data_IF_060328352309
#
_entry.id   IF_060328352309
#
_cell.length_a   1.000
_cell.length_b   1.000
_cell.length_c   1.000
_cell.angle_alpha   90.00
_cell.angle_beta   90.00
_cell.angle_gamma   90.00
#
_symmetry.space_group_name_H-M   'P 1'
#
loop_
_entity.id
_entity.type
_entity.pdbx_description
1 polymer ?
#
# COMPACT_ATOMS: atom_id res chain seq x y z
N UNK A 1 12.96 4.01 0.72
CA UNK A 1 12.12 4.09 -0.01
C UNK A 1 12.60 3.09 -1.15
N UNK A 2 12.14 2.13 -2.10
CA UNK A 2 12.38 1.91 -3.09
C UNK A 2 11.30 2.25 -4.16
N UNK A 3 11.59 3.02 -5.00
CA UNK A 3 10.17 3.59 -5.92
C UNK A 3 8.72 4.82 -5.20
N UNK A 4 8.25 5.10 -6.07
CA UNK A 4 7.17 6.00 -5.63
C UNK A 4 5.78 5.27 -5.16
N UNK A 5 5.38 5.67 -4.34
CA UNK A 5 3.85 5.91 -3.40
C UNK A 5 2.89 6.50 -4.52
N UNK A 6 3.35 8.00 -5.16
CA UNK A 6 2.58 8.75 -5.82
C UNK A 6 3.73 9.27 -6.87
N UNK A 7 2.78 9.00 -8.35
CA UNK A 7 3.70 9.23 -9.27
C UNK A 7 2.69 11.10 -10.43
N UNK A 8 3.47 11.60 -10.91
CA UNK A 8 2.59 12.29 -11.50
C UNK A 8 3.17 12.18 -12.95
N UNK A 9 2.47 12.05 -14.01
CA UNK A 9 3.01 11.74 -15.18
C UNK A 9 2.91 13.22 -15.77
N UNK A 10 4.02 13.85 -16.36
CA UNK A 10 4.02 14.73 -17.51
C UNK A 10 2.94 14.49 -18.75
N UNK A 11 1.74 15.48 -18.60
CA UNK A 11 1.04 15.21 -19.68
C UNK A 11 1.98 15.21 -21.29
N UNK A 12 1.88 14.24 -22.12
CA UNK A 12 2.54 14.49 -22.97
C UNK A 12 2.25 15.19 -24.23
N UNK A 13 2.96 16.22 -23.63
CA UNK A 13 2.52 17.61 -25.17
C UNK A 13 3.93 17.45 -26.15
N UNK A 14 3.11 16.85 -27.33
CA UNK A 14 4.86 16.84 -28.21
C UNK A 14 5.58 16.11 -28.13
N UNK A 15 5.49 14.85 -27.95
CA UNK A 15 6.79 13.79 -28.36
C UNK A 15 8.17 14.34 -29.23
N UNK A 16 8.70 15.29 -28.97
CA UNK A 16 10.02 15.45 -29.87
C UNK A 16 11.58 14.70 -29.43
N UNK A 17 12.02 13.88 -29.72
CA UNK A 17 12.71 13.09 -29.46
C UNK A 17 14.46 13.19 -29.19
N UNK A 18 14.10 14.63 -29.63
CA UNK A 18 15.51 15.74 -29.76
C UNK A 18 15.34 16.76 -29.12
N UNK A 19 14.62 17.07 -28.11
CA UNK A 19 14.45 18.21 -27.18
C UNK A 19 15.03 17.90 -25.95
N UNK A 20 16.00 18.96 -25.46
CA UNK A 20 16.77 18.77 -24.49
C UNK A 20 15.90 19.17 -23.08
N UNK A 21 14.68 20.36 -23.26
CA UNK A 21 13.42 20.85 -22.71
C UNK A 21 12.91 19.76 -21.79
N UNK A 22 12.91 20.23 -20.69
CA UNK A 22 11.77 19.79 -19.53
C UNK A 22 10.85 20.57 -19.64
N UNK A 23 9.45 19.68 -20.27
CA UNK A 23 8.28 20.14 -20.81
C UNK A 23 7.90 21.35 -19.66
N UNK A 24 7.66 22.83 -19.05
CA UNK A 24 7.78 23.96 -18.11
C UNK A 24 5.84 24.39 -18.14
N UNK A 25 5.34 23.30 -17.38
CA UNK A 25 4.14 22.97 -17.01
C UNK A 25 3.93 22.58 -15.91
N UNK A 26 3.94 23.23 -14.95
CA UNK A 26 4.38 23.68 -13.27
C UNK A 26 4.94 23.82 -12.64
N UNK A 27 5.21 24.66 -11.89
CA UNK A 27 5.95 25.15 -11.21
C UNK A 27 5.42 25.23 -9.71
N UNK A 28 4.46 24.25 -9.64
CA UNK A 28 4.30 23.86 -8.36
C UNK A 28 5.33 22.60 -7.91
N UNK A 29 5.78 23.15 -6.11
CA UNK A 29 6.55 22.37 -5.53
C UNK A 29 5.89 21.22 -5.36
N UNK A 30 4.27 20.95 -5.27
CA UNK A 30 3.18 19.88 -4.57
C UNK A 30 3.40 19.01 -5.92
N UNK A 31 3.82 19.00 -7.25
CA UNK A 31 3.33 18.31 -8.09
C UNK A 31 4.60 17.61 -8.61
N UNK A 32 5.02 16.34 -7.98
CA UNK A 32 6.42 15.09 -8.51
C UNK A 32 6.24 14.09 -8.17
N UNK A 33 6.94 13.38 -8.36
CA UNK A 33 6.74 12.03 -7.28
C UNK A 33 7.27 12.04 -5.90
N UNK A 34 6.38 11.40 -5.34
CA UNK A 34 6.80 10.55 -3.69
C UNK A 34 7.25 9.65 -3.80
N UNK A 35 7.83 9.20 -3.20
CA UNK A 35 8.17 8.18 -2.21
C UNK A 35 7.17 7.61 -0.98
N UNK A 36 7.26 6.90 -0.32
CA UNK A 36 6.32 6.16 0.93
C UNK A 36 6.62 7.36 1.65
N UNK A 37 7.85 7.64 2.30
CA UNK A 37 8.55 8.63 3.36
C UNK A 37 7.51 10.20 2.86
N UNK A 38 7.59 10.38 1.63
CA UNK A 38 7.68 11.80 1.63
C UNK A 38 6.07 12.33 1.03
N UNK A 39 5.15 11.10 0.77
CA UNK A 39 3.83 10.72 1.13
C UNK A 39 3.22 10.55 2.31
N UNK A 40 3.37 10.44 3.30
CA UNK A 40 3.61 10.13 4.49
C UNK A 40 3.70 11.82 4.89
N UNK A 41 4.77 12.74 4.92
CA UNK A 41 4.81 13.59 4.82
C UNK A 41 4.17 14.65 4.36
N UNK A 42 3.57 14.63 3.00
CA UNK A 42 2.70 15.40 2.27
C UNK A 42 1.54 15.03 3.04
N UNK A 43 0.86 13.74 3.48
CA UNK A 43 -0.36 13.53 3.94
C UNK A 43 -0.40 14.40 5.46
N UNK A 44 0.89 14.64 6.67
CA UNK A 44 1.26 15.10 7.69
C UNK A 44 0.74 16.83 7.81
N UNK A 45 1.35 16.85 6.19
CA UNK A 45 1.20 18.82 5.98
C UNK A 45 0.61 19.09 5.52
N UNK A 46 -0.36 18.07 5.06
CA UNK A 46 -2.31 18.37 4.27
C UNK A 46 -3.54 18.34 5.33
N UNK A 47 -3.19 17.44 6.62
CA UNK A 47 -4.10 16.95 7.47
C UNK A 47 -3.79 18.08 8.65
N UNK A 48 -4.81 17.72 9.68
CA UNK A 48 -4.93 18.99 10.83
C UNK A 48 -3.86 18.10 11.96
N UNK A 49 -3.27 19.28 12.68
CA UNK A 49 -1.79 18.74 13.89
C UNK A 49 -2.30 17.55 14.56
N UNK A 50 -3.04 17.58 15.04
CA UNK A 50 -3.85 16.49 15.45
C UNK A 50 -3.87 15.06 15.15
N UNK A 51 -3.99 14.91 13.52
CA UNK A 51 -3.67 13.63 13.10
C UNK A 51 -2.57 13.34 12.63
N UNK A 52 -1.59 14.31 12.98
CA UNK A 52 -0.23 13.89 12.83
C UNK A 52 0.70 13.17 14.04
N UNK A 53 0.07 14.10 15.32
CA UNK A 53 -0.20 13.21 16.70
C UNK A 53 -0.55 11.93 16.81
N UNK A 54 -1.90 11.97 16.47
CA UNK A 54 -2.55 10.82 17.04
C UNK A 54 -1.66 9.47 15.78
N UNK A 55 -0.92 9.63 14.49
CA UNK A 55 -0.38 9.05 13.79
C UNK A 55 0.83 8.27 14.76
N UNK A 56 1.47 9.13 15.15
CA UNK A 56 3.07 9.12 15.39
C UNK A 56 2.94 8.52 17.19
N UNK A 57 1.86 8.89 17.58
CA UNK A 57 1.58 8.18 19.25
C UNK A 57 1.74 6.85 19.58
N UNK A 58 0.86 6.48 18.17
CA UNK A 58 0.48 4.19 17.40
C UNK A 58 1.32 3.84 17.14
N UNK A 59 1.93 4.54 15.76
CA UNK A 59 2.90 4.09 15.31
C UNK A 59 4.23 4.41 14.51
N UNK A 60 4.72 3.85 14.22
CA UNK A 60 6.35 3.87 13.96
C UNK A 60 6.59 2.75 12.55
N UNK A 61 7.46 3.79 11.73
CA UNK A 61 7.82 3.27 10.65
C UNK A 61 9.27 3.44 10.43
N UNK A 62 9.86 3.24 11.30
CA UNK A 62 11.51 2.71 11.19
C UNK A 62 11.90 1.26 10.93
N UNK A 63 13.00 0.96 11.21
CA UNK A 63 13.83 -0.55 11.40
C UNK A 63 14.83 -0.11 12.07
N UNK A 64 14.79 -1.00 13.17
CA UNK A 64 15.94 -1.12 14.67
C UNK A 64 16.82 -2.57 14.22
N UNK A 65 18.13 -2.16 13.85
CA UNK A 65 18.65 -3.23 13.71
C UNK A 65 20.09 -3.21 15.01
N UNK A 66 19.63 -2.24 15.88
CA UNK A 66 20.76 -2.42 17.02
C UNK A 66 20.01 -3.35 18.34
N UNK A 67 20.62 -3.91 18.99
CA UNK A 67 19.87 -5.01 19.65
C UNK A 67 19.19 -4.42 20.85
N UNK A 68 20.50 -3.10 21.74
CA UNK A 68 20.49 -2.45 22.59
C UNK A 68 18.85 -1.48 22.63
N UNK A 69 18.82 -1.27 21.22
CA UNK A 69 17.89 -0.42 21.00
C UNK A 69 16.33 -1.01 21.02
N UNK A 70 16.56 -1.97 20.19
CA UNK A 70 15.54 -2.93 20.40
C UNK A 70 14.75 -4.06 21.80
N UNK A 71 15.68 -3.90 22.59
CA UNK A 71 15.31 -3.94 24.35
C UNK A 71 14.78 -2.73 24.57
N UNK A 72 14.92 -1.73 24.63
CA UNK A 72 14.42 -0.51 24.87
C UNK A 72 12.78 -0.33 24.50
N UNK A 73 12.63 -0.82 23.04
CA UNK A 73 11.71 -0.64 22.24
C UNK A 73 10.23 -1.43 22.33
N UNK A 74 10.80 -2.55 23.83
CA UNK A 74 9.88 -3.56 24.17
C UNK A 74 9.00 -2.98 24.92
N UNK A 75 10.02 -2.06 25.61
CA UNK A 75 9.13 -1.22 26.74
C UNK A 75 8.09 0.12 26.22
N UNK A 76 8.14 0.15 24.78
CA UNK A 76 7.55 1.66 24.29
C UNK A 76 6.27 1.26 23.53
N UNK A 77 5.41 1.31 24.13
CA UNK A 77 4.10 1.08 22.89
C UNK A 77 4.03 1.61 21.73
N UNK A 78 4.73 2.44 21.17
CA UNK A 78 4.20 3.05 20.48
C UNK A 78 5.57 2.01 18.97
N UNK A 79 6.12 1.21 19.71
CA UNK A 79 6.76 0.49 18.37
C UNK A 79 5.96 -1.02 18.33
N UNK A 80 5.23 -1.23 18.95
CA UNK A 80 4.40 -2.46 19.58
C UNK A 80 3.89 -3.22 17.95
N UNK A 81 3.47 -2.38 17.55
CA UNK A 81 2.74 -2.38 15.85
C UNK A 81 4.17 -2.52 14.66
N UNK A 82 4.99 -2.00 15.19
CA UNK A 82 6.09 -2.58 13.95
C UNK A 82 7.13 -3.85 14.52
N UNK A 83 7.11 -4.56 13.44
CA UNK A 83 7.84 -6.23 13.55
C UNK A 83 9.16 -5.73 13.54
N UNK A 84 9.47 -4.73 13.07
CA UNK A 84 10.95 -4.49 12.92
C UNK A 84 11.49 -3.48 13.77
N UNK A 85 10.69 -3.14 14.29
CA UNK A 85 11.08 -2.11 16.26
C UNK A 85 10.78 -2.86 17.11
N UNK A 86 9.83 -3.88 17.71
CA UNK A 86 9.62 -4.50 18.42
C UNK A 86 9.76 -6.34 18.25
N UNK A 87 10.21 -6.49 19.36
CA UNK A 87 10.66 -8.63 18.98
C UNK A 87 9.69 -9.20 19.46
N UNK A 88 9.75 -10.23 18.93
CA UNK A 88 8.90 -11.35 19.83
C UNK A 88 9.59 -11.78 21.05
N UNK A 89 8.79 -11.84 21.97
CA UNK A 89 9.01 -12.48 23.33
C UNK A 89 9.90 -13.80 23.44
N UNK A 90 10.31 -14.06 24.50
CA UNK A 90 11.30 -14.60 24.79
C UNK A 90 10.61 -15.78 25.49
N UNK A 91 10.15 -16.97 24.29
CA UNK A 91 8.96 -18.02 24.88
C UNK A 91 8.99 -19.19 23.47
N UNK A 92 10.30 -19.82 24.04
CA UNK A 92 10.68 -21.24 23.11
C UNK A 92 9.80 -22.30 23.12
N UNK A 93 8.44 -22.28 23.86
CA UNK A 93 7.46 -23.61 23.68
C UNK A 93 6.39 -22.61 22.60
N UNK A 94 6.53 -21.75 22.40
CA UNK A 94 5.07 -21.10 21.59
C UNK A 94 5.80 -21.37 20.17
N UNK A 95 5.11 -21.53 19.29
CA UNK A 95 5.28 -22.06 17.71
C UNK A 95 4.64 -20.85 16.95
N UNK A 96 4.54 -19.87 15.98
CA UNK A 96 4.19 -19.04 15.13
C UNK A 96 4.01 -19.81 13.55
N UNK A 97 2.35 -19.49 13.27
CA UNK A 97 2.10 -19.99 12.16
C UNK A 97 1.51 -18.87 11.30
N UNK A 98 1.67 -18.60 10.14
CA UNK A 98 1.61 -17.40 9.18
C UNK A 98 1.00 -17.72 8.10
N UNK A 99 0.10 -17.62 8.27
CA UNK A 99 -1.20 -17.72 7.24
C UNK A 99 -1.99 -16.49 6.48
N UNK A 100 -1.68 -16.81 4.86
CA UNK A 100 -1.73 -15.50 4.29
C UNK A 100 -2.05 -15.59 2.57
N UNK A 101 -3.13 -15.26 1.82
CA UNK A 101 -3.01 -15.84 0.95
C UNK A 101 -2.57 -14.78 -0.14
N UNK A 102 -2.51 -15.62 -1.35
CA UNK A 102 -1.43 -15.18 -2.45
C UNK A 102 -1.82 -15.20 -3.83
N UNK A 103 -2.06 -14.36 -4.82
CA UNK A 103 -2.03 -14.29 -5.96
C UNK A 103 -3.17 -13.85 -6.11
N UNK A 104 -3.94 -12.41 -5.66
CA UNK A 104 -5.11 -11.52 -5.75
C UNK A 104 -3.69 -10.11 -6.10
N UNK A 105 -4.38 -9.75 -6.70
CA UNK A 105 -4.02 -8.21 -7.51
C UNK A 105 -4.03 -6.90 -6.00
N UNK A 106 -3.44 -6.59 -5.96
CA UNK A 106 -2.95 -5.85 -4.86
C UNK A 106 -2.56 -4.45 -4.81
N UNK A 107 -3.23 -3.18 -4.56
CA UNK A 107 -2.90 -1.84 -4.74
C UNK A 107 -1.39 -1.19 -4.40
N UNK A 108 -0.61 -1.22 -5.22
CA UNK A 108 0.91 -0.77 -4.65
C UNK A 108 1.68 1.00 -5.03
N UNK A 109 1.05 1.39 -5.62
CA UNK A 109 1.15 2.82 -6.07
C UNK A 109 0.23 3.56 -6.78
N UNK A 110 0.07 4.61 -7.22
CA UNK A 110 -1.14 5.43 -7.42
C UNK A 110 -0.48 6.50 -8.57
N UNK A 111 -1.00 6.75 -9.64
CA UNK A 111 -0.95 7.75 -10.52
C UNK A 111 -1.60 8.67 -10.85
N UNK A 112 -1.42 9.78 -10.33
CA UNK A 112 -2.04 11.53 -10.05
C UNK A 112 -2.12 12.08 -11.21
N UNK A 113 -2.92 12.81 -12.05
CA UNK A 113 -2.98 14.44 -12.53
C UNK A 113 -3.54 15.31 -11.77
N UNK A 114 -3.19 16.54 -12.42
CA UNK A 114 -3.77 17.72 -12.05
C UNK A 114 -5.06 18.29 -12.70
N UNK A 115 -5.94 18.57 -12.37
CA UNK A 115 -7.17 18.86 -12.73
C UNK A 115 -6.80 20.55 -13.32
N UNK A 116 -7.27 21.32 -14.48
CA UNK A 116 -7.30 22.16 -14.72
C UNK A 116 -8.55 23.23 -14.37
N UNK A 117 -7.92 24.17 -14.02
CA UNK A 117 -9.00 25.04 -13.13
C UNK A 117 -10.17 25.39 -14.17
N UNK A 118 -10.00 25.05 -15.03
CA UNK A 118 -11.33 25.28 -16.19
C UNK A 118 -12.43 24.27 -16.59
N UNK A 119 -11.88 22.97 -16.10
CA UNK A 119 -12.85 21.82 -15.90
C UNK A 119 -13.97 21.79 -14.97
N UNK A 120 -13.50 22.67 -14.09
CA UNK A 120 -14.64 22.66 -12.14
C UNK A 120 -15.93 23.54 -12.41
N UNK A 121 -15.45 24.67 -12.92
CA UNK A 121 -16.32 25.39 -13.73
C UNK A 121 -17.75 25.16 -14.44
N UNK A 122 -17.75 23.93 -15.06
CA UNK A 122 -19.07 23.38 -15.44
C UNK A 122 -19.68 22.34 -14.74
N UNK A 123 -19.18 22.25 -13.36
CA UNK A 123 -20.14 21.54 -12.38
C UNK A 123 -21.31 22.48 -11.93
N UNK A 124 -22.49 23.10 -12.54
CA UNK A 124 -23.46 23.65 -12.10
C UNK A 124 -24.17 22.22 -11.41
N UNK A 125 -24.55 21.91 -10.08
CA UNK A 125 -25.92 20.83 -9.96
C UNK A 125 -27.21 21.50 -10.69
N UNK A 126 -27.83 20.91 -11.41
CA UNK A 126 -29.14 20.86 -11.49
C UNK A 126 -29.42 19.41 -10.10
N UNK A 127 -30.56 20.03 -9.60
CA UNK A 127 -30.93 19.19 -8.53
C UNK A 127 -31.76 17.90 -9.21
N UNK A 128 -31.14 17.26 -8.31
CA UNK A 128 -31.17 15.28 -8.62
C UNK A 128 -30.96 14.73 -10.27
N UNK A 129 -29.68 14.55 -10.67
CA UNK A 129 -30.00 13.38 -11.36
C UNK A 129 -27.99 13.46 -12.14
N UNK A 130 -27.46 12.30 -11.22
CA UNK A 130 -25.94 11.95 -11.97
C UNK A 130 -26.15 11.74 -13.61
N UNK A 131 -25.39 12.57 -14.40
CA UNK A 131 -24.06 12.39 -15.06
C UNK A 131 -23.70 13.97 -15.53
N UNK A 132 -22.53 14.14 -16.41
CA UNK A 132 -21.79 14.95 -16.80
C UNK A 132 -22.46 15.39 -18.29
N UNK A 133 -22.53 15.76 -18.73
CA UNK A 133 -22.23 15.67 -20.40
C UNK A 133 -22.44 16.91 -20.94
N UNK A 134 -21.63 17.00 -21.76
CA UNK A 134 -20.57 17.84 -22.84
C UNK A 134 -21.52 18.63 -23.34
N UNK A 135 -22.11 20.39 -23.33
CA UNK A 135 -21.95 20.76 -24.72
C UNK A 135 -21.24 22.35 -24.28
N UNK A 136 -21.18 23.13 -25.32
CA UNK A 136 -20.57 23.94 -25.74
C UNK A 136 -21.63 25.33 -25.65
N UNK A 137 -21.76 26.30 -25.37
CA UNK A 137 -21.73 27.68 -26.13
C UNK A 137 -21.41 28.89 -24.84
N UNK A 138 -20.13 29.71 -25.22
CA UNK A 138 -20.06 30.80 -24.07
C UNK A 138 -21.07 32.02 -24.45
N UNK A 139 -21.33 32.74 -23.79
CA UNK A 139 -21.38 34.66 -23.49
C UNK A 139 -20.40 35.20 -22.64
N UNK A 140 -20.17 36.07 -23.38
CA UNK A 140 -19.23 37.25 -23.20
C UNK A 140 -19.64 38.03 -21.89
N UNK A 141 -18.30 37.78 -20.89
CA UNK A 141 -18.63 39.44 -20.02
C UNK A 141 -17.30 40.14 -19.88
N UNK A 142 -17.36 41.30 -19.68
CA UNK A 142 -16.60 42.08 -19.21
C UNK A 142 -15.48 42.51 -18.15
N UNK A 143 -14.47 42.70 -18.37
CA UNK A 143 -13.08 42.96 -17.47
C UNK A 143 -13.42 44.09 -16.22
N UNK A 144 -13.88 43.65 -15.08
CA UNK A 144 -13.39 44.93 -14.23
C UNK A 144 -12.47 44.04 -12.89
N UNK A 145 -10.97 44.78 -13.21
CA UNK A 145 -9.69 44.56 -12.58
C UNK A 145 -10.12 44.83 -10.63
N UNK A 146 -10.07 44.04 -9.99
CA UNK A 146 -10.31 43.80 -9.08
C UNK A 146 -8.69 43.83 -7.97
N UNK A 147 -8.49 44.45 -7.39
CA UNK A 147 -7.47 44.29 -6.58
C UNK A 147 -7.19 42.97 -5.21
N UNK A 148 -7.09 41.75 -5.69
CA UNK A 148 -6.70 40.55 -4.38
C UNK A 148 -5.35 40.83 -3.82
N UNK A 149 -5.15 40.96 -2.89
CA UNK A 149 -4.00 40.36 -1.95
C UNK A 149 -3.44 38.77 -2.02
N UNK A 150 -2.55 38.78 -2.20
CA UNK A 150 -1.76 37.03 -2.38
C UNK A 150 -2.52 36.09 -1.58
N UNK A 151 -3.75 35.39 -2.10
CA UNK A 151 -4.31 34.11 -1.78
C UNK A 151 -3.18 33.12 -1.13
N UNK A 152 -3.02 32.23 -0.23
CA UNK A 152 -1.96 30.96 -0.07
C UNK A 152 -2.34 30.29 -1.31
N UNK A 153 -1.32 29.66 -2.10
CA UNK A 153 -1.34 28.63 -3.07
C UNK A 153 -2.20 28.35 -2.85
N UNK A 154 -3.36 28.44 -3.96
CA UNK A 154 -4.55 27.21 -3.60
C UNK A 154 -4.12 26.07 -4.25
N UNK A 155 -3.76 25.07 -3.35
CA UNK A 155 -4.16 23.29 -3.19
C UNK A 155 -4.38 22.61 -4.59
N UNK A 156 -3.26 22.80 -5.37
CA UNK A 156 -4.03 21.99 -6.83
C UNK A 156 -5.21 20.64 -6.53
N UNK A 157 -6.00 20.50 -7.47
CA UNK A 157 -6.92 19.91 -7.78
C UNK A 157 -6.41 18.48 -8.39
N UNK A 158 -6.49 17.00 -7.28
CA UNK A 158 -5.60 16.12 -8.06
C UNK A 158 -6.52 15.28 -8.06
N UNK A 159 -6.37 14.15 -8.77
CA UNK A 159 -7.38 12.59 -9.47
C UNK A 159 -6.27 11.89 -9.78
N UNK A 160 -6.79 10.57 -9.42
CA UNK A 160 -5.82 9.48 -10.02
C UNK A 160 -6.19 9.24 -11.90
N UNK A 161 -5.10 9.03 -12.28
CA UNK A 161 -5.03 9.54 -13.53
C UNK A 161 -5.84 8.28 -14.22
N UNK A 162 -6.68 8.07 -14.27
CA UNK A 162 -7.35 6.66 -14.99
C UNK A 162 -6.97 6.47 -16.30
N UNK A 163 -6.44 7.49 -17.35
CA UNK A 163 -6.14 7.33 -18.56
C UNK A 163 -4.56 6.64 -18.81
N UNK A 164 -4.20 6.12 -17.12
CA UNK A 164 -2.50 5.81 -17.10
C UNK A 164 -3.22 3.91 -17.32
N UNK A 165 -2.70 3.12 -18.07
CA UNK A 165 -2.98 1.80 -18.38
C UNK A 165 -1.65 1.22 -18.88
N UNK A 166 -0.86 0.26 -18.27
CA UNK A 166 0.33 -0.32 -18.26
C UNK A 166 0.18 -1.95 -18.24
N UNK A 167 0.04 -2.83 -19.32
CA UNK A 167 -0.19 -4.30 -18.63
C UNK A 167 0.69 -5.08 -18.45
N UNK A 168 1.91 -4.55 -19.12
CA UNK A 168 3.27 -5.31 -18.63
C UNK A 168 4.08 -4.33 -16.78
N UNK A 169 4.00 -3.37 -16.79
CA UNK A 169 3.62 -2.84 -15.40
C UNK A 169 2.68 -3.25 -14.18
N UNK A 170 1.60 -3.76 -14.63
CA UNK A 170 0.49 -4.35 -14.10
C UNK A 170 -0.29 -2.93 -13.48
N UNK A 171 -0.10 -2.13 -14.39
CA UNK A 171 -0.98 -0.76 -14.14
C UNK A 171 -2.20 -0.60 -14.63
N UNK A 172 -3.59 -0.37 -14.13
CA UNK A 172 -4.98 -0.27 -14.69
C UNK A 172 -5.27 0.94 -14.07
N UNK A 173 -5.97 1.78 -14.88
CA UNK A 173 -6.50 2.58 -14.27
C UNK A 173 -6.13 3.49 -13.30
N UNK A 174 -4.78 4.01 -13.55
CA UNK A 174 -3.80 4.98 -12.81
C UNK A 174 -3.48 4.30 -11.80
N UNK A 175 -3.35 3.08 -11.33
CA UNK A 175 -3.02 2.35 -10.24
C UNK A 175 -2.50 0.78 -10.31
N UNK A 176 -1.58 0.94 -9.75
CA UNK A 176 -0.12 0.14 -9.91
C UNK A 176 -0.69 -1.06 -8.86
N UNK A 177 -0.57 -2.47 -9.53
CA UNK A 177 -0.62 -3.42 -8.48
C UNK A 177 0.34 -4.45 -8.70
N UNK A 178 0.68 -4.73 -7.62
CA UNK A 178 1.49 -6.02 -7.53
C UNK A 178 0.90 -7.34 -6.61
N UNK A 179 1.66 -8.36 -6.21
CA UNK A 179 0.66 -10.02 -5.17
C UNK A 179 0.76 -9.27 -4.10
N UNK A 180 -0.12 -9.99 -3.32
CA UNK A 180 -0.46 -9.85 -1.95
C UNK A 180 -2.25 -10.77 -2.09
N UNK A 181 -2.96 -10.40 -0.91
CA UNK A 181 -4.13 -10.52 -0.77
C UNK A 181 -5.91 -9.75 -1.23
N UNK A 182 -5.50 -8.83 -1.79
CA UNK A 182 -6.20 -7.81 -2.49
C UNK A 182 -6.02 -6.80 -1.68
N UNK A 183 -5.40 -6.47 -0.45
CA UNK A 183 -5.28 -5.14 0.74
C UNK A 183 -3.51 -4.99 1.21
N UNK A 184 -3.80 -6.37 1.20
CA UNK A 184 -2.11 -5.79 1.99
C UNK A 184 -1.11 -6.72 0.90
N UNK A 185 0.21 -6.17 0.85
CA UNK A 185 0.92 -6.95 -0.31
C UNK A 185 1.96 -7.96 -0.07
N UNK A 186 2.10 -8.63 -0.99
CA UNK A 186 2.46 -9.96 -0.77
C UNK A 186 4.10 -9.87 0.59
N UNK A 187 4.80 -8.64 0.33
CA UNK A 187 6.20 -7.81 1.23
C UNK A 187 5.96 -8.17 2.60
N UNK A 188 4.23 -7.43 3.30
CA UNK A 188 3.69 -7.17 4.14
C UNK A 188 3.57 -8.39 4.67
N UNK A 189 2.70 -9.06 4.36
CA UNK A 189 2.41 -10.44 4.60
C UNK A 189 3.27 -11.18 5.08
N UNK A 190 4.12 -11.72 3.92
CA UNK A 190 5.11 -12.69 4.60
C UNK A 190 6.37 -12.66 4.75
N UNK A 191 6.80 -11.09 4.68
CA UNK A 191 8.40 -10.56 5.03
C UNK A 191 8.99 -11.37 6.15
N UNK A 192 8.30 -10.98 7.39
CA UNK A 192 8.94 -11.72 8.80
C UNK A 192 9.05 -13.14 9.04
N UNK A 193 8.24 -13.84 8.07
CA UNK A 193 8.39 -15.37 8.58
C UNK A 193 8.72 -15.79 7.46
N UNK A 194 9.21 -15.45 6.23
CA UNK A 194 9.65 -16.13 5.40
C UNK A 194 11.24 -16.55 5.67
N UNK A 195 11.96 -17.86 5.39
CA UNK A 195 12.91 -18.36 5.50
C UNK A 195 14.33 -16.92 5.63
N UNK A 196 14.66 -15.83 5.09
CA UNK A 196 15.21 -14.75 4.72
C UNK A 196 14.87 -13.96 5.45
N UNK A 197 13.39 -13.98 6.15
CA UNK A 197 12.52 -13.04 6.90
C UNK A 197 13.08 -12.54 8.09
N UNK A 198 12.19 -11.66 9.56
CA UNK A 198 13.03 -10.84 10.22
C UNK A 198 12.67 -12.10 11.22
N UNK A 199 12.03 -12.95 11.43
CA UNK A 199 11.91 -13.80 12.60
C UNK A 199 12.75 -14.82 12.38
N UNK A 200 13.05 -15.43 11.03
CA UNK A 200 14.34 -16.32 10.66
C UNK A 200 15.47 -16.54 10.37
N UNK A 201 15.80 -15.63 9.66
CA UNK A 201 16.94 -15.23 9.45
C UNK A 201 17.71 -13.96 10.08
N UNK A 202 17.22 -13.12 10.71
CA UNK A 202 17.50 -12.62 11.67
C UNK A 202 16.60 -12.62 13.45
N UNK A 203 16.85 -13.61 13.42
CA UNK A 203 16.46 -14.27 14.76
C UNK A 203 16.55 -13.68 15.56
N UNK A 204 17.99 -13.75 16.14
CA UNK A 204 18.88 -13.02 17.08
C UNK A 204 17.81 -11.43 17.28
N UNK A 205 18.00 -10.86 16.22
CA UNK A 205 17.09 -9.54 16.55
C UNK A 205 15.81 -9.75 16.72
N UNK A 206 14.79 -10.35 16.40
CA UNK A 206 13.09 -9.92 15.98
C UNK A 206 12.78 -11.24 16.69
N UNK A 207 12.93 -12.20 17.20
CA UNK A 207 12.90 -13.51 17.84
C UNK A 207 13.55 -13.92 18.53
N UNK A 208 13.89 -13.46 19.88
CA UNK A 208 15.08 -14.19 21.11
C UNK A 208 14.40 -15.20 21.64
N UNK A 209 13.13 -15.85 21.43
CA UNK A 209 12.93 -16.84 21.81
C UNK A 209 12.98 -18.28 20.73
N UNK A 210 13.76 -17.78 19.69
CA UNK A 210 13.67 -18.81 18.27
C UNK A 210 12.56 -19.26 18.30
N UNK A 211 11.32 -19.26 18.96
CA UNK A 211 9.76 -19.86 18.36
C UNK A 211 9.98 -20.22 17.09
N UNK A 212 9.41 -21.56 16.80
CA UNK A 212 9.50 -22.03 15.26
C UNK A 212 8.63 -20.80 14.50
N UNK A 213 8.74 -21.06 12.99
CA UNK A 213 7.61 -20.44 12.58
C UNK A 213 7.91 -20.81 11.24
N UNK A 214 5.99 -21.20 11.61
CA UNK A 214 5.79 -22.34 9.95
C UNK A 214 5.26 -20.94 8.92
N UNK A 215 5.28 -20.92 7.86
CA UNK A 215 5.11 -19.49 6.70
C UNK A 215 4.13 -21.10 5.90
N UNK A 216 2.90 -20.75 5.18
CA UNK A 216 1.80 -21.31 4.58
C UNK A 216 1.23 -20.64 4.20
N UNK A 217 1.05 -20.19 2.83
CA UNK A 217 0.18 -19.52 1.15
C UNK A 217 -0.84 -20.27 1.35
N UNK A 218 -1.92 -19.46 0.58
CA UNK A 218 -3.16 -20.26 0.33
C UNK A 218 -3.23 -19.59 -1.26
N UNK A 219 -3.27 -20.34 -2.13
CA UNK A 219 -3.58 -19.59 -3.44
C UNK A 219 -4.85 -19.55 -3.33
N UNK A 220 -5.29 -17.87 -4.07
CA UNK A 220 -6.48 -17.74 -4.26
C UNK A 220 -7.34 -18.59 -5.86
N UNK A 221 -8.20 -18.78 -5.46
CA UNK A 221 -8.70 -19.79 -6.59
C UNK A 221 -10.44 -18.65 -6.59
N UNK A 222 -10.76 -17.93 -7.89
CA UNK A 222 -12.05 -17.50 -8.40
C UNK A 222 -13.04 -18.27 -8.37
N UNK A 223 -14.28 -18.67 -7.47
CA UNK A 223 -15.16 -19.23 -7.70
C UNK A 223 -16.12 -18.85 -8.89
N UNK A 224 -16.49 -20.66 -9.71
CA UNK A 224 -16.61 -20.50 -10.94
C UNK A 224 -18.58 -20.37 -10.75
N UNK A 225 -18.94 -19.94 -9.35
CA UNK A 225 -20.44 -19.86 -9.34
C UNK A 225 -20.45 -18.83 -8.79
N UNK A 226 -21.36 -17.51 -9.42
CA UNK A 226 -21.80 -16.51 -9.23
C UNK A 226 -22.83 -15.89 -8.37
N UNK A 227 -22.81 -17.07 -7.44
CA UNK A 227 -23.83 -17.22 -6.04
C UNK A 227 -22.93 -16.96 -4.73
N UNK A 228 -21.73 -17.50 -4.73
CA UNK A 228 -20.71 -17.48 -4.33
C UNK A 228 -20.27 -15.85 -3.99
N UNK A 229 -21.19 -15.37 -3.23
CA UNK A 229 -20.59 -13.99 -2.63
C UNK A 229 -19.64 -13.37 -2.41
N UNK A 230 -18.82 -14.77 -1.48
CA UNK A 230 -17.45 -14.51 -0.70
C UNK A 230 -16.55 -15.58 -1.51
N UNK A 231 -16.32 -15.44 -2.97
CA UNK A 231 -15.07 -15.96 -3.39
C UNK A 231 -15.10 -17.40 -3.76
N UNK A 232 -16.44 -18.17 -3.14
CA UNK A 232 -15.93 -19.64 -2.81
C UNK A 232 -14.95 -20.48 -1.92
N UNK A 233 -15.11 -21.70 -2.12
CA UNK A 233 -14.09 -22.34 -0.46
C UNK A 233 -12.79 -22.21 -0.76
N UNK A 234 -12.22 -21.97 -2.13
CA UNK A 234 -11.16 -21.65 -1.93
C UNK A 234 -10.50 -19.80 -2.31
N UNK A 235 -11.56 -18.90 -2.25
CA UNK A 235 -11.15 -17.41 -1.45
C UNK A 235 -9.76 -17.47 -0.83
N UNK A 236 -8.82 -16.62 -0.91
CA UNK A 236 -7.49 -16.27 -0.30
C UNK A 236 -7.61 -14.98 -0.34
N UNK A 237 -8.49 -14.12 -0.62
CA UNK A 237 -8.44 -12.42 -0.33
C UNK A 237 -8.51 -12.26 0.82
N UNK A 238 -8.12 -11.28 0.91
CA UNK A 238 -8.09 -10.40 2.66
C UNK A 238 -9.39 -10.72 3.63
N UNK A 239 -10.66 -11.22 3.14
CA UNK A 239 -11.61 -11.06 4.26
C UNK A 239 -11.92 -12.80 3.82
N UNK A 240 -12.02 -13.11 2.48
CA UNK A 240 -12.80 -14.54 2.40
C UNK A 240 -11.98 -15.66 2.62
N UNK A 241 -10.47 -15.33 2.73
CA UNK A 241 -9.94 -16.40 3.13
C UNK A 241 -10.03 -16.92 4.83
N UNK A 242 -11.01 -16.17 5.40
CA UNK A 242 -11.67 -17.06 6.63
C UNK A 242 -12.58 -18.26 6.07
N UNK A 243 -13.09 -18.05 5.22
CA UNK A 243 -13.36 -18.86 4.47
C UNK A 243 -12.97 -20.36 3.88
N UNK A 244 -12.00 -19.96 3.81
CA UNK A 244 -11.10 -21.21 3.26
C UNK A 244 -11.35 -22.89 3.91
N UNK A 245 -11.28 -23.47 3.06
CA UNK A 245 -11.24 -24.73 3.89
C UNK A 245 -10.07 -25.20 3.89
N UNK A 246 -9.10 -25.28 3.48
CA UNK A 246 -7.56 -25.55 3.83
C UNK A 246 -6.99 -24.91 5.13
N UNK A 247 -7.10 -23.80 5.05
CA UNK A 247 -6.83 -22.55 6.07
C UNK A 247 -7.78 -22.92 7.23
N UNK A 248 -9.04 -23.55 6.88
CA UNK A 248 -10.13 -24.07 8.37
C UNK A 248 -9.04 -25.37 8.64
N UNK A 249 -9.39 -25.97 7.84
CA UNK A 249 -8.78 -27.62 8.06
C UNK A 249 -7.34 -27.54 9.11
N UNK A 250 -6.64 -26.89 8.28
CA UNK A 250 -4.95 -26.13 9.26
C UNK A 250 -5.51 -25.96 10.30
N UNK A 251 -6.38 -24.84 10.65
CA UNK A 251 -5.97 -24.31 12.09
C UNK A 251 -7.20 -25.50 12.99
N UNK A 252 -8.00 -26.67 12.33
CA UNK A 252 -7.88 -27.51 13.10
C UNK A 252 -7.15 -28.60 13.69
N UNK A 253 -6.38 -28.93 12.38
CA UNK A 253 -5.64 -29.60 13.05
C UNK A 253 -4.27 -28.74 13.85
N UNK A 254 -4.52 -27.33 13.77
CA UNK A 254 -3.28 -27.15 14.99
C UNK A 254 -4.13 -27.60 16.45
N UNK A 255 -5.39 -26.58 16.77
CA UNK A 255 -6.17 -27.11 17.91
C UNK A 255 -6.40 -28.47 18.32
N UNK A 256 -6.42 -29.01 17.37
CA UNK A 256 -6.51 -30.73 18.00
C UNK A 256 -5.52 -31.23 18.22
N UNK A 257 -4.26 -30.67 18.62
CA UNK A 257 -3.16 -31.61 19.14
C UNK A 257 -2.14 -32.05 17.83
N UNK A 258 -2.68 -32.30 16.41
CA UNK A 258 -2.23 -32.62 14.90
C UNK A 258 -0.91 -31.13 13.97
N UNK A 259 -0.76 -30.50 15.49
CA UNK A 259 0.16 -29.06 14.34
C UNK A 259 1.22 -29.81 13.70
N UNK A 260 1.63 -30.89 14.09
CA UNK A 260 2.72 -31.30 13.21
C UNK A 260 2.76 -31.57 11.60
N UNK A 261 0.91 -31.88 11.66
CA UNK A 261 0.66 -32.33 10.38
C UNK A 261 0.65 -30.98 9.33
N UNK A 262 1.03 -29.69 10.11
CA UNK A 262 0.79 -28.15 9.38
C UNK A 262 1.92 -27.91 8.93
N UNK A 263 2.50 -27.82 7.43
CA UNK A 263 3.90 -27.85 7.29
C UNK A 263 4.08 -26.62 6.80
N UNK A 264 5.60 -26.25 6.15
CA UNK A 264 5.83 -24.78 5.61
C UNK A 264 4.99 -25.33 4.32
N UNK A 265 4.72 -23.99 3.35
CA UNK A 265 3.83 -24.04 1.93
C UNK A 265 4.27 -22.44 1.44
N UNK A 266 5.14 -22.84 0.89
CA UNK A 266 5.91 -21.44 0.09
C UNK A 266 5.66 -21.66 -1.78
N UNK A 267 4.40 -20.85 -2.27
CA UNK A 267 4.65 -20.52 -4.15
C UNK A 267 5.09 -19.55 -4.55
N UNK A 268 4.84 -18.18 -3.87
CA UNK A 268 4.87 -16.47 -4.51
C UNK A 268 6.79 -16.44 -4.30
N UNK A 269 6.85 -15.57 -4.83
CA UNK A 269 8.15 -14.51 -4.75
C UNK A 269 8.64 -13.99 -3.44
N UNK A 270 7.97 -14.75 -2.20
CA UNK A 270 8.55 -13.56 -0.90
C UNK A 270 9.91 -14.38 -0.50
N UNK A 271 10.63 -15.16 -0.81
CA UNK A 271 11.74 -15.53 -0.28
C UNK A 271 12.70 -14.95 -1.22
N UNK A 272 12.39 -14.66 -2.65
CA UNK A 272 13.23 -13.89 -3.17
C UNK A 272 13.26 -12.67 -2.63
N UNK A 273 12.35 -11.95 -2.54
CA UNK A 273 11.98 -10.74 -1.98
C UNK A 273 12.77 -10.31 -0.41
N UNK A 274 12.55 -11.29 0.16
CA UNK A 274 13.44 -11.48 1.62
C UNK A 274 14.55 -10.95 1.43
N UNK A 275 15.28 -12.16 0.58
CA UNK A 275 16.91 -12.24 0.34
C UNK A 275 17.17 -11.31 -0.13
N UNK A 276 16.42 -10.10 -0.46
CA UNK A 276 17.16 -8.64 -1.34
C UNK A 276 17.18 -7.49 -0.56
N UNK A 277 16.62 -7.78 0.69
CA UNK A 277 16.07 -6.50 1.92
C UNK A 277 17.80 -6.91 3.13
N UNK A 278 18.40 -6.18 3.04
CA UNK A 278 19.68 -6.33 3.81
C UNK A 278 19.78 -5.37 5.24
N UNK A 279 19.38 -6.10 6.30
CA UNK A 279 19.21 -5.53 7.48
C UNK A 279 20.45 -5.67 8.02
N UNK A 280 21.64 -5.03 7.59
CA UNK A 280 22.84 -4.30 7.96
C UNK A 280 23.45 -3.28 8.32
#
# INVERSE_FOLDING_TARGET
>A
SFGNMISFVPKPEGFNENSTDIPSSSRDPLIHNYTVDESLELLIKSTDVNFGKHLYANYSFGITTSPKQLKLNDHDPTKWSNPLESRLPKAPNMKIYCFYGIDVPTERSYYYAVMDDHEYHNCTYPDNTTACAADQTAPKSTVTKTVTTPHPARTPLLHIDATMSNPVQRIETGIRFSDGDGTVPLLSLGYMCAPSGGWRKYADLYNPGHSPVVLREYKHEVSSSKLDVRGGYKAADHIDILGNWEMTLDILMIVSGQADNVTERIYSLIEDHAKKIKLT
#
